data_IF_671848700877
#
_entry.id   IF_671848700877
#
_cell.length_a   1.000
_cell.length_b   1.000
_cell.length_c   1.000
_cell.angle_alpha   90.00
_cell.angle_beta   90.00
_cell.angle_gamma   90.00
#
_symmetry.space_group_name_H-M   'P 1'
#
loop_
_entity.id
_entity.type
_entity.pdbx_description
1 polymer ?
#
# COMPACT_ATOMS: atom_id res chain seq x y z
N UNK A 1 37.93 16.99 27.37
CA UNK A 1 37.33 16.93 25.70
C UNK A 1 35.92 16.57 26.16
N UNK A 2 35.13 17.06 25.26
CA UNK A 2 33.97 17.04 25.55
C UNK A 2 33.36 15.32 25.61
N UNK A 3 32.56 14.49 26.42
CA UNK A 3 32.24 13.30 26.36
C UNK A 3 31.27 12.62 24.68
N UNK A 4 31.13 13.88 24.24
CA UNK A 4 29.86 13.76 22.68
C UNK A 4 30.90 13.18 21.85
N UNK A 5 31.87 13.13 21.94
CA UNK A 5 32.38 12.66 20.22
C UNK A 5 33.45 11.37 20.49
N UNK A 6 33.33 10.68 21.43
CA UNK A 6 33.72 9.41 21.34
C UNK A 6 32.83 8.60 22.82
N UNK A 7 32.33 7.24 21.80
CA UNK A 7 31.72 5.96 22.93
C UNK A 7 32.28 4.69 22.34
N UNK A 8 32.34 3.88 23.42
CA UNK A 8 32.21 2.79 23.46
C UNK A 8 31.32 1.68 23.09
N UNK A 9 31.71 1.25 21.28
CA UNK A 9 30.46 0.30 20.87
C UNK A 9 30.73 -0.83 21.66
N UNK A 10 29.34 -1.20 21.34
CA UNK A 10 28.96 -2.69 21.58
C UNK A 10 29.80 -3.80 20.40
N UNK A 11 30.20 -5.07 20.76
CA UNK A 11 30.24 -6.01 19.95
C UNK A 11 29.60 -6.32 19.33
N UNK A 12 30.09 -7.05 17.86
CA UNK A 12 29.18 -7.58 16.40
C UNK A 12 27.64 -8.42 16.90
N UNK A 13 26.68 -7.75 16.93
CA UNK A 13 25.32 -8.49 16.96
C UNK A 13 25.00 -9.73 15.87
N UNK A 14 24.79 -11.12 16.41
CA UNK A 14 25.03 -11.89 15.71
C UNK A 14 23.59 -12.71 15.53
N UNK A 15 22.71 -11.70 15.98
CA UNK A 15 21.02 -12.09 15.54
C UNK A 15 20.65 -12.07 14.18
N UNK A 16 20.04 -12.83 13.59
CA UNK A 16 19.16 -13.58 12.40
C UNK A 16 18.64 -12.01 11.91
N UNK A 17 18.12 -11.23 12.14
CA UNK A 17 17.93 -9.93 11.93
C UNK A 17 18.34 -8.48 12.76
N UNK A 18 19.21 -7.58 12.63
CA UNK A 18 19.46 -6.89 13.27
C UNK A 18 18.17 -5.71 14.02
N UNK A 19 18.44 -4.73 15.18
CA UNK A 19 17.78 -4.19 15.61
C UNK A 19 17.79 -2.81 15.95
N UNK A 20 16.70 -2.04 14.80
CA UNK A 20 17.10 -0.26 15.26
C UNK A 20 17.50 -0.07 16.89
N UNK A 21 18.28 0.78 16.73
CA UNK A 21 18.30 2.06 17.35
C UNK A 21 17.30 1.84 18.86
N UNK A 22 18.17 1.92 20.37
CA UNK A 22 16.96 1.97 21.83
C UNK A 22 16.05 3.41 21.26
N UNK A 23 16.75 4.30 21.16
CA UNK A 23 16.27 5.54 20.87
C UNK A 23 15.27 5.54 19.52
N UNK A 24 14.88 4.68 18.39
CA UNK A 24 13.85 4.55 17.83
C UNK A 24 12.91 3.86 17.87
N UNK A 25 12.94 3.05 19.08
CA UNK A 25 11.63 2.15 19.51
C UNK A 25 10.69 2.80 19.57
N UNK A 26 10.24 4.11 19.58
CA UNK A 26 9.00 4.68 19.03
C UNK A 26 8.39 4.53 17.64
N UNK A 27 9.38 3.85 16.89
CA UNK A 27 9.05 3.62 15.13
C UNK A 27 7.77 2.43 15.19
N UNK A 28 6.73 2.27 15.16
CA UNK A 28 6.14 1.05 15.25
C UNK A 28 5.31 1.30 14.11
N UNK A 29 4.41 0.02 14.14
CA UNK A 29 3.16 -0.21 13.16
C UNK A 29 2.42 0.77 14.39
N UNK A 30 1.43 0.98 14.24
CA UNK A 30 -0.11 1.36 14.76
C UNK A 30 -1.00 0.38 14.60
N UNK A 31 -1.17 -0.20 15.66
CA UNK A 31 -2.34 -1.08 15.87
C UNK A 31 -3.72 -0.28 16.46
N UNK A 32 -4.61 -0.83 15.67
CA UNK A 32 -6.25 -0.04 16.45
C UNK A 32 -7.09 -1.18 16.58
N UNK A 33 -6.74 -1.85 17.94
CA UNK A 33 -7.74 -2.91 18.13
C UNK A 33 -9.47 -3.16 17.77
N UNK A 34 -10.34 -1.81 18.05
CA UNK A 34 -11.23 -1.20 18.02
C UNK A 34 -11.77 -1.02 16.72
N UNK A 35 -11.01 -0.86 15.79
CA UNK A 35 -11.36 -1.78 14.29
C UNK A 35 -11.80 -2.89 13.83
N UNK A 36 -11.37 -3.97 14.33
CA UNK A 36 -11.46 -5.36 14.23
C UNK A 36 -12.36 -6.00 15.37
N UNK A 37 -13.49 -6.86 14.93
CA UNK A 37 -14.28 -7.62 16.06
C UNK A 37 -13.58 -8.42 17.09
N UNK A 38 -12.06 -8.72 16.33
CA UNK A 38 -11.45 -10.02 17.66
C UNK A 38 -9.58 -9.79 16.58
N UNK A 39 -8.82 -10.02 17.40
CA UNK A 39 -7.60 -10.41 16.84
C UNK A 39 -6.67 -10.79 15.94
N UNK A 40 -7.76 -11.63 15.40
CA UNK A 40 -7.43 -12.63 14.05
C UNK A 40 -7.66 -12.07 13.17
N UNK A 41 -8.72 -11.12 13.17
CA UNK A 41 -9.36 -9.88 12.00
C UNK A 41 -8.32 -8.30 12.04
N UNK A 42 -7.11 -8.99 12.32
CA UNK A 42 -6.65 -7.22 12.31
C UNK A 42 -5.96 -6.83 11.57
N UNK A 43 -5.45 -5.52 11.73
CA UNK A 43 -5.42 -4.25 11.07
C UNK A 43 -4.14 -3.23 11.87
N UNK A 44 -3.01 -3.02 11.31
CA UNK A 44 -2.39 -1.86 11.82
C UNK A 44 -1.53 -1.30 10.46
N UNK A 45 -0.73 -0.26 10.96
CA UNK A 45 -0.72 0.90 10.00
C UNK A 45 1.04 1.16 9.81
N UNK A 46 1.21 1.21 9.06
CA UNK A 46 2.89 1.90 8.33
C UNK A 46 3.29 3.09 9.18
N UNK A 47 4.01 3.61 9.67
CA UNK A 47 4.26 5.13 10.01
C UNK A 47 5.14 5.86 9.15
N UNK A 48 4.07 6.48 8.56
CA UNK A 48 4.68 7.31 7.05
C UNK A 48 5.42 8.28 7.61
N UNK A 49 5.25 8.90 8.65
CA UNK A 49 5.62 10.47 9.04
C UNK A 49 7.26 9.96 9.81
N UNK A 50 7.83 8.71 10.00
CA UNK A 50 8.81 8.36 10.59
C UNK A 50 9.55 7.82 9.20
N UNK A 51 9.30 7.96 8.38
CA UNK A 51 10.45 7.09 7.20
C UNK A 51 10.52 8.29 6.08
N UNK A 52 11.54 7.71 5.42
CA UNK A 52 12.35 8.71 4.55
C UNK A 52 12.42 7.34 3.77
N UNK A 53 12.92 8.34 2.00
CA UNK A 53 12.77 7.66 0.72
C UNK A 53 11.70 7.08 0.27
N UNK A 54 11.61 6.26 -0.69
CA UNK A 54 10.26 5.32 -1.16
C UNK A 54 10.37 3.82 -0.72
N UNK A 55 11.51 3.09 -0.06
CA UNK A 55 11.16 1.48 0.20
C UNK A 55 10.72 1.57 1.96
N UNK A 56 9.54 0.66 2.47
CA UNK A 56 9.21 0.78 3.70
C UNK A 56 10.05 -0.85 4.19
N UNK A 57 10.30 -0.64 5.60
CA UNK A 57 11.47 -1.57 6.15
C UNK A 57 10.36 -2.57 6.56
N UNK A 58 10.68 -4.12 6.02
CA UNK A 58 9.62 -5.35 6.35
C UNK A 58 9.07 -5.20 7.34
N UNK A 59 9.74 -4.82 8.32
CA UNK A 59 9.27 -4.44 10.02
C UNK A 59 8.16 -3.60 10.14
N UNK A 60 8.32 -2.72 9.09
CA UNK A 60 6.86 -1.85 9.44
C UNK A 60 5.93 -1.71 8.35
N UNK A 61 5.85 -2.50 7.80
CA UNK A 61 4.96 -3.19 6.21
C UNK A 61 4.02 -2.96 7.12
N UNK A 62 2.59 -2.25 6.64
CA UNK A 62 1.17 -2.69 7.53
C UNK A 62 0.26 -4.32 7.33
N UNK A 63 -0.30 -4.61 8.17
CA UNK A 63 -1.04 -6.05 7.93
C UNK A 63 -2.24 -5.95 8.11
N UNK A 64 -2.99 -6.06 7.19
CA UNK A 64 -4.47 -6.54 7.21
C UNK A 64 -4.69 -8.37 7.10
N UNK A 65 -5.69 -8.83 8.00
CA UNK A 65 -5.59 -9.86 8.07
C UNK A 65 -7.26 -10.36 8.29
N UNK A 66 -7.75 -11.12 7.35
CA UNK A 66 -9.21 -11.85 7.70
C UNK A 66 -9.32 -13.28 8.66
N UNK A 67 -8.80 -13.81 8.45
CA UNK A 67 -8.51 -14.88 8.97
C UNK A 67 -7.03 -15.05 10.04
N UNK A 68 -6.57 -14.42 10.75
CA UNK A 68 -5.47 -14.84 10.87
C UNK A 68 -4.06 -14.29 10.23
N UNK A 69 -3.09 -14.82 10.91
CA UNK A 69 -0.97 -15.18 9.98
C UNK A 69 -1.30 -16.62 10.29
N UNK A 70 -1.40 -17.52 8.73
CA UNK A 70 -0.97 -18.40 8.49
C UNK A 70 0.28 -18.45 8.86
N UNK A 71 0.70 -20.04 9.19
CA UNK A 71 2.12 -20.72 9.66
C UNK A 71 2.19 -21.72 8.77
N UNK A 72 3.02 -21.64 7.95
CA UNK A 72 3.43 -22.58 6.39
C UNK A 72 4.72 -22.69 6.74
N UNK A 73 5.04 -24.13 6.53
CA UNK A 73 6.05 -25.05 6.20
C UNK A 73 5.91 -25.33 4.95
N UNK A 74 7.14 -24.39 4.44
CA UNK A 74 7.64 -24.09 3.10
C UNK A 74 7.99 -25.79 2.02
N UNK A 75 7.98 -26.73 3.01
CA UNK A 75 8.59 -28.01 2.24
C UNK A 75 7.08 -28.67 2.17
N UNK A 76 6.05 -28.25 2.84
CA UNK A 76 4.39 -28.55 2.42
C UNK A 76 3.97 -27.99 1.46
N UNK A 77 4.26 -26.57 1.65
CA UNK A 77 3.02 -25.94 0.41
C UNK A 77 3.35 -26.29 -0.65
N UNK A 78 2.06 -26.19 -1.16
CA UNK A 78 1.74 -26.44 -2.69
C UNK A 78 1.13 -25.08 -3.65
N UNK A 79 1.63 -24.74 -4.60
CA UNK A 79 0.86 -23.62 -5.74
C UNK A 79 -0.07 -24.82 -6.56
N UNK A 80 -1.37 -24.76 -6.51
CA UNK A 80 -2.20 -25.80 -8.08
C UNK A 80 -2.30 -24.94 -8.72
N UNK A 81 -2.07 -25.13 -10.25
CA UNK A 81 -2.66 -24.73 -11.43
C UNK A 81 -3.86 -25.20 -12.12
N UNK A 82 -5.54 -25.15 -12.14
CA UNK A 82 -6.26 -26.04 -12.76
C UNK A 82 -7.14 -25.10 -13.03
N UNK A 83 -8.39 -25.68 -13.55
CA UNK A 83 -9.10 -25.03 -14.39
C UNK A 83 -9.24 -25.22 -15.76
N UNK A 84 -9.52 -23.92 -16.77
CA UNK A 84 -9.31 -24.41 -18.54
C UNK A 84 -7.49 -23.75 -18.50
N UNK A 85 -7.27 -25.40 -18.35
CA UNK A 85 -5.65 -25.14 -19.06
C UNK A 85 -5.40 -26.36 -19.20
N UNK A 86 -4.75 -26.51 -20.12
CA UNK A 86 -4.30 -28.27 -20.78
C UNK A 86 -4.22 -29.05 -20.12
N UNK A 87 -3.10 -28.59 -19.02
CA UNK A 87 -2.32 -29.70 -18.04
C UNK A 87 -2.33 -28.46 -16.40
N UNK A 88 -3.04 -29.25 -15.61
CA UNK A 88 -3.21 -28.84 -14.21
C UNK A 88 -2.02 -29.79 -13.83
N UNK A 89 -1.44 -28.37 -12.82
CA UNK A 89 0.12 -28.61 -12.26
C UNK A 89 0.18 -28.22 -10.86
N UNK A 90 1.06 -28.90 -10.43
CA UNK A 90 1.08 -28.26 -9.05
C UNK A 90 2.77 -28.29 -8.92
N UNK A 91 3.14 -26.74 -8.31
CA UNK A 91 4.29 -26.38 -8.11
C UNK A 91 4.28 -26.82 -6.32
N UNK A 92 5.85 -26.92 -6.20
CA UNK A 92 6.75 -26.65 -4.63
C UNK A 92 7.46 -25.79 -4.63
N UNK A 93 7.97 -25.31 -3.69
CA UNK A 93 8.72 -23.98 -3.77
C UNK A 93 9.79 -24.40 -4.25
N UNK A 94 10.23 -25.48 -4.68
CA UNK A 94 11.75 -25.78 -5.02
C UNK A 94 11.54 -25.57 -6.63
N UNK A 95 10.59 -25.97 -7.10
CA UNK A 95 9.76 -26.59 -8.86
C UNK A 95 10.14 -24.60 -9.12
N UNK A 96 9.32 -24.07 -8.09
CA UNK A 96 9.34 -21.91 -8.62
C UNK A 96 10.12 -21.86 -8.42
N UNK A 97 11.48 -21.62 -7.68
CA UNK A 97 12.95 -21.37 -7.57
C UNK A 97 13.39 -21.74 -9.00
N UNK A 98 13.34 -22.80 -9.83
CA UNK A 98 13.79 -22.91 -11.17
C UNK A 98 13.03 -22.06 -12.20
N UNK A 99 12.42 -21.59 -12.43
CA UNK A 99 11.47 -20.46 -12.89
C UNK A 99 12.40 -19.23 -13.12
N UNK A 100 12.36 -18.18 -14.18
CA UNK A 100 13.31 -16.56 -14.20
C UNK A 100 12.56 -16.10 -13.17
N UNK A 101 13.03 -15.50 -12.54
CA UNK A 101 13.05 -14.40 -11.67
C UNK A 101 13.16 -12.84 -11.86
N UNK A 102 12.03 -12.20 -11.36
CA UNK A 102 12.35 -10.82 -11.61
C UNK A 102 12.46 -10.24 -9.90
N UNK A 103 12.94 -8.85 -10.21
CA UNK A 103 12.87 -8.17 -8.80
C UNK A 103 12.00 -6.76 -9.50
N UNK A 104 11.05 -6.14 -8.58
CA UNK A 104 9.87 -5.42 -8.98
C UNK A 104 9.66 -4.31 -7.41
N UNK A 105 10.06 -3.15 -7.85
CA UNK A 105 9.62 -2.42 -6.85
C UNK A 105 8.20 -1.30 -6.66
N UNK A 106 7.79 -2.23 -6.01
CA UNK A 106 6.18 -2.22 -5.98
C UNK A 106 5.36 -1.02 -4.81
N UNK A 107 4.24 -0.34 -4.90
CA UNK A 107 3.46 -0.48 -4.01
C UNK A 107 1.99 -1.58 -3.68
N UNK A 108 2.14 -1.30 -2.29
CA UNK A 108 1.00 -2.04 -2.01
C UNK A 108 -0.06 -1.47 -1.13
N UNK A 109 -1.12 -1.30 -1.31
CA UNK A 109 -1.70 -0.23 -0.75
C UNK A 109 -3.76 -1.37 -0.19
N UNK A 110 -4.42 -1.11 0.61
CA UNK A 110 -5.30 -1.45 0.95
C UNK A 110 -6.25 -0.71 0.49
N UNK A 111 -7.05 -1.50 0.26
CA UNK A 111 -8.22 -0.52 -0.82
C UNK A 111 -9.59 0.19 0.04
N UNK A 112 -9.20 -0.19 1.34
CA UNK A 112 -9.86 0.92 2.63
C UNK A 112 -8.63 2.15 3.13
N UNK A 113 -7.38 2.28 2.82
CA UNK A 113 -6.62 3.49 3.35
C UNK A 113 -7.50 4.63 2.98
N UNK A 114 -7.55 5.35 3.69
CA UNK A 114 -7.93 6.74 3.89
C UNK A 114 -9.63 6.51 3.96
N UNK A 115 -10.31 5.25 4.07
CA UNK A 115 -11.76 4.87 4.30
C UNK A 115 -12.28 5.27 5.19
N UNK A 116 -11.65 6.41 6.69
CA UNK A 116 -12.27 6.59 7.77
C UNK A 116 -12.60 8.20 7.19
N UNK A 117 -11.73 8.99 6.19
CA UNK A 117 -11.97 10.11 6.05
C UNK A 117 -13.30 10.68 5.22
N UNK A 118 -13.98 9.11 5.01
CA UNK A 118 -15.33 9.50 3.74
C UNK A 118 -16.66 10.69 4.51
N UNK A 119 -16.54 10.52 5.88
CA UNK A 119 -17.37 11.09 6.76
C UNK A 119 -16.84 12.41 7.34
N UNK A 120 -15.66 12.96 7.02
CA UNK A 120 -15.03 14.45 7.54
C UNK A 120 -13.23 13.80 7.84
N UNK A 121 -13.12 14.51 8.34
CA UNK A 121 -11.69 15.13 8.99
C UNK A 121 -11.63 13.87 10.22
N UNK A 122 -10.84 12.83 10.60
CA UNK A 122 -10.65 12.27 12.08
C UNK A 122 -9.63 12.57 12.75
N UNK A 123 -9.53 13.06 13.85
CA UNK A 123 -8.57 13.79 14.79
C UNK A 123 -7.42 12.53 14.72
N UNK A 124 -6.82 12.46 13.54
CA UNK A 124 -5.74 11.57 13.22
C UNK A 124 -4.77 12.04 12.34
N UNK A 125 -3.27 11.48 12.51
CA UNK A 125 -2.42 11.97 11.45
C UNK A 125 -2.38 10.97 10.71
N UNK A 126 -1.53 11.02 9.76
CA UNK A 126 -0.73 10.19 8.25
C UNK A 126 -0.98 8.80 8.36
N UNK A 127 -0.13 8.38 9.86
CA UNK A 127 -0.61 6.89 10.04
C UNK A 127 -1.56 6.38 9.46
N UNK A 128 -2.83 7.13 10.50
CA UNK A 128 -3.69 6.44 10.52
C UNK A 128 -4.31 6.36 9.49
N UNK A 129 -4.77 7.43 8.85
CA UNK A 129 -5.72 7.84 7.25
C UNK A 129 -5.14 7.58 6.05
N UNK A 130 -3.50 7.42 6.23
CA UNK A 130 -2.97 7.16 5.08
C UNK A 130 -1.86 5.85 5.36
N UNK A 131 -1.95 4.84 6.47
CA UNK A 131 -0.46 4.21 6.53
C UNK A 131 -1.25 2.69 5.85
N UNK A 132 -2.13 2.22 5.40
CA UNK A 132 -2.61 1.20 5.03
C UNK A 132 -1.42 0.78 3.52
N UNK A 133 -0.66 1.52 3.52
CA UNK A 133 0.64 1.27 2.43
C UNK A 133 1.87 0.89 2.79
N UNK A 134 2.51 0.33 2.29
CA UNK A 134 3.75 -0.04 1.81
C UNK A 134 4.44 -0.04 0.25
N UNK A 135 6.06 -0.09 0.13
CA UNK A 135 6.48 0.12 -0.97
C UNK A 135 8.35 -0.55 -0.62
N UNK A 136 8.10 -1.93 -1.62
CA UNK A 136 8.72 -2.65 -1.21
C UNK A 136 9.33 -3.36 -2.49
N UNK A 137 10.85 -4.05 -2.71
CA UNK A 137 11.60 -4.93 -3.25
C UNK A 137 10.72 -6.13 -3.38
N UNK A 138 9.92 -6.23 -4.38
CA UNK A 138 9.47 -8.07 -4.23
C UNK A 138 10.33 -8.86 -5.05
N UNK A 139 10.61 -10.26 -4.55
CA UNK A 139 10.99 -10.98 -5.60
C UNK A 139 10.55 -12.44 -6.20
N UNK A 140 10.14 -12.84 -7.43
CA UNK A 140 9.34 -13.82 -7.29
C UNK A 140 9.71 -14.22 -8.90
N UNK A 141 8.57 -15.44 -9.66
CA UNK A 141 8.19 -15.54 -10.57
C UNK A 141 7.22 -14.83 -11.34
N UNK A 142 6.93 -13.99 -12.50
CA UNK A 142 6.06 -13.90 -13.45
C UNK A 142 5.04 -14.52 -13.31
N UNK A 143 3.84 -14.27 -13.26
CA UNK A 143 2.57 -15.66 -12.81
C UNK A 143 2.38 -16.17 -15.08
N UNK A 144 2.68 -15.34 -15.62
CA UNK A 144 2.78 -15.58 -17.18
C UNK A 144 3.23 -17.11 -17.32
N UNK A 145 4.49 -17.24 -17.16
CA UNK A 145 5.81 -18.56 -17.42
C UNK A 145 4.74 -19.50 -16.50
N UNK A 146 4.17 -19.33 -15.50
CA UNK A 146 3.59 -20.10 -14.40
C UNK A 146 2.01 -20.97 -15.47
N UNK A 147 1.38 -19.62 -15.91
CA UNK A 147 0.39 -20.24 -16.81
C UNK A 147 0.10 -20.72 -18.32
N UNK A 148 2.02 -19.71 -18.59
CA UNK A 148 1.95 -20.76 -20.01
C UNK A 148 2.32 -21.96 -19.88
N UNK A 149 3.30 -22.10 -18.75
CA UNK A 149 3.02 -23.87 -18.45
C UNK A 149 2.49 -24.97 -18.21
N UNK A 150 1.23 -24.01 -17.87
CA UNK A 150 0.00 -25.05 -17.46
C UNK A 150 -0.84 -24.89 -18.53
N UNK A 151 -0.64 -24.29 -20.10
CA UNK A 151 -1.05 -24.13 -20.89
C UNK A 151 -2.44 -23.79 -21.00
N UNK A 152 -2.57 -21.76 -20.82
CA UNK A 152 -4.07 -21.67 -20.40
C UNK A 152 -4.64 -21.55 -22.13
N UNK A 153 -6.33 -22.44 -22.00
CA UNK A 153 -6.81 -22.50 -22.63
C UNK A 153 -7.83 -21.07 -23.35
N UNK A 154 -8.00 -21.13 -24.51
CA UNK A 154 -8.67 -19.72 -25.33
C UNK A 154 -9.91 -18.99 -24.57
N UNK A 155 -10.24 -19.81 -23.61
CA UNK A 155 -11.27 -19.94 -23.29
C UNK A 155 -11.35 -19.18 -21.54
N UNK A 156 -9.86 -19.94 -21.20
CA UNK A 156 -9.97 -18.83 -20.17
C UNK A 156 -9.72 -17.18 -20.00
N UNK A 157 -10.61 -16.62 -19.15
CA UNK A 157 -10.73 -15.01 -19.50
C UNK A 157 -10.75 -14.82 -17.85
N UNK A 158 -10.56 -15.59 -16.61
CA UNK A 158 -10.10 -15.20 -15.45
C UNK A 158 -9.20 -16.46 -14.80
N UNK A 159 -8.80 -15.48 -13.71
CA UNK A 159 -8.28 -15.99 -12.80
C UNK A 159 -8.16 -16.11 -11.43
N UNK A 160 -8.77 -17.37 -10.64
CA UNK A 160 -9.09 -17.19 -9.05
C UNK A 160 -8.15 -17.39 -8.72
N UNK A 161 -7.55 -16.19 -7.53
CA UNK A 161 -6.38 -16.82 -6.62
C UNK A 161 -7.28 -17.12 -5.49
N UNK A 162 -6.39 -18.22 -4.73
CA UNK A 162 -6.77 -18.50 -3.37
C UNK A 162 -5.76 -18.47 -2.23
N UNK A 163 -5.92 -18.17 -1.07
CA UNK A 163 -4.69 -18.16 -0.20
C UNK A 163 -5.53 -19.33 0.93
N UNK A 164 -4.39 -20.26 1.47
CA UNK A 164 -4.33 -20.97 2.62
C UNK A 164 -4.41 -20.53 4.38
N UNK A 165 -4.72 -19.46 4.17
CA UNK A 165 -5.52 -18.66 5.70
C UNK A 165 -6.85 -19.40 5.51
N UNK A 166 -6.95 -19.10 7.49
CA UNK A 166 -8.13 -19.74 7.72
C UNK A 166 -9.30 -19.30 6.57
N UNK A 167 -9.38 -17.96 6.66
CA UNK A 167 -10.40 -17.04 5.46
C UNK A 167 -10.37 -17.44 4.51
N UNK A 168 -9.42 -18.37 3.57
CA UNK A 168 -9.70 -18.61 2.49
C UNK A 168 -9.54 -17.84 1.15
N UNK A 169 -8.74 -16.61 1.22
CA UNK A 169 -9.30 -15.40 0.55
C UNK A 169 -9.09 -15.71 -0.73
N UNK A 170 -10.47 -15.18 -1.24
CA UNK A 170 -10.23 -15.45 -2.92
C UNK A 170 -10.36 -14.44 -3.88
N UNK A 171 -9.35 -14.20 -4.79
CA UNK A 171 -10.27 -12.83 -5.95
C UNK A 171 -9.53 -13.39 -7.55
N UNK A 172 -10.47 -12.93 -8.03
CA UNK A 172 -10.73 -13.07 -9.78
C UNK A 172 -10.32 -12.01 -10.39
N UNK A 173 -9.31 -12.68 -10.80
CA UNK A 173 -8.53 -11.47 -11.74
C UNK A 173 -8.76 -12.00 -13.10
N UNK A 174 -8.75 -10.96 -14.14
CA UNK A 174 -9.01 -10.59 -15.82
C UNK A 174 -7.56 -11.43 -16.19
N UNK A 175 -7.26 -12.18 -17.04
CA UNK A 175 -6.07 -13.41 -17.95
C UNK A 175 -5.19 -12.42 -18.16
N UNK A 176 -5.85 -11.18 -19.01
CA UNK A 176 -4.92 -10.34 -19.55
C UNK A 176 -4.54 -9.62 -18.16
N UNK A 177 -4.22 -9.41 -16.91
CA UNK A 177 -3.69 -8.52 -15.96
C UNK A 177 -2.71 -9.59 -15.49
N UNK A 178 -3.15 -10.66 -15.48
CA UNK A 178 -2.39 -11.95 -15.20
C UNK A 178 -1.30 -12.50 -15.74
N UNK A 179 -1.40 -12.01 -17.07
CA UNK A 179 -0.43 -12.60 -17.76
C UNK A 179 0.85 -11.22 -18.25
N UNK A 180 0.10 -10.49 -18.04
CA UNK A 180 0.77 -8.69 -17.88
C UNK A 180 1.90 -8.58 -16.73
N UNK A 181 1.42 -8.42 -15.47
CA UNK A 181 2.59 -7.63 -15.20
C UNK A 181 2.50 -8.31 -13.45
N UNK A 182 1.80 -9.53 -13.31
CA UNK A 182 1.03 -10.09 -11.66
C UNK A 182 2.65 -11.08 -11.52
N UNK A 183 3.00 -10.82 -10.52
CA UNK A 183 4.31 -11.82 -9.76
C UNK A 183 4.11 -12.83 -8.97
N UNK A 184 4.23 -13.66 -8.50
CA UNK A 184 4.11 -15.03 -7.91
C UNK A 184 5.26 -14.51 -6.78
N UNK A 185 5.51 -13.96 -5.74
CA UNK A 185 6.54 -13.76 -4.82
C UNK A 185 6.69 -13.99 -3.72
N UNK A 186 8.29 -14.56 -3.53
CA UNK A 186 8.81 -15.73 -2.24
C UNK A 186 9.64 -14.81 -1.37
N UNK A 187 10.02 -13.61 -1.79
CA UNK A 187 11.01 -12.06 -0.93
C UNK A 187 10.32 -11.22 -1.12
N UNK A 188 10.87 -10.24 -0.38
CA UNK A 188 10.82 -8.90 0.28
C UNK A 188 11.82 -8.29 0.48
N UNK A 189 11.93 -7.20 -0.06
CA UNK A 189 13.37 -6.26 0.22
C UNK A 189 15.04 -7.55 0.81
N UNK A 190 14.86 -8.53 -0.19
CA UNK A 190 15.70 -9.32 -0.05
C UNK A 190 15.75 -10.87 0.59
N UNK A 191 15.14 -10.66 1.48
CA UNK A 191 14.34 -11.49 2.67
C UNK A 191 13.40 -12.33 2.14
N UNK A 192 13.32 -13.46 2.85
CA UNK A 192 11.76 -14.45 2.52
C UNK A 192 11.10 -13.58 3.47
N UNK A 193 9.80 -13.63 2.47
CA UNK A 193 8.53 -13.27 3.23
C UNK A 193 8.19 -13.27 4.80
N UNK A 194 7.73 -12.42 5.60
CA UNK A 194 7.29 -12.63 6.29
C UNK A 194 5.83 -12.85 6.24
N UNK A 195 5.80 -13.43 7.48
CA UNK A 195 4.58 -14.55 8.12
C UNK A 195 3.40 -14.25 7.45
N UNK A 196 3.50 -12.89 8.13
CA UNK A 196 1.99 -12.04 8.18
C UNK A 196 2.06 -11.21 6.76
N UNK A 197 3.19 -10.84 6.02
CA UNK A 197 2.76 -10.88 4.57
C UNK A 197 2.82 -11.94 3.55
N UNK A 198 2.67 -13.23 4.29
CA UNK A 198 2.23 -14.09 3.32
C UNK A 198 3.42 -15.38 2.89
N UNK A 199 4.00 -15.46 3.71
CA UNK A 199 5.16 -16.80 3.97
C UNK A 199 4.61 -17.74 4.07
N UNK A 200 5.12 -19.03 2.80
CA UNK A 200 6.27 -19.03 2.11
C UNK A 200 5.82 -18.04 0.33
N UNK A 201 4.85 -17.92 0.18
CA UNK A 201 4.06 -17.34 -1.59
C UNK A 201 3.38 -16.45 -1.42
N UNK A 202 3.19 -15.49 -1.94
CA UNK A 202 2.12 -14.72 -2.51
C UNK A 202 1.95 -14.06 -3.53
N UNK A 203 0.93 -13.38 -3.88
CA UNK A 203 0.49 -13.25 -5.33
C UNK A 203 0.53 -11.72 -5.35
N UNK A 204 1.83 -10.68 -6.20
CA UNK A 204 1.13 -9.52 -6.10
C UNK A 204 0.76 -9.18 -7.66
N UNK A 205 -0.33 -8.26 -7.27
CA UNK A 205 -1.20 -7.50 -8.43
C UNK A 205 -0.65 -6.06 -8.57
N UNK A 206 0.42 -5.50 -9.07
CA UNK A 206 0.85 -4.33 -9.04
C UNK A 206 -0.02 -2.99 -9.82
N UNK A 207 -0.36 -2.04 -8.88
CA UNK A 207 -1.48 -0.82 -9.09
C UNK A 207 -2.73 -1.18 -8.52
N UNK A 208 -2.84 -2.81 -8.24
CA UNK A 208 -4.07 -2.86 -7.85
C UNK A 208 -4.64 -3.01 -6.41
N UNK A 209 -5.78 -3.02 -5.99
CA UNK A 209 -6.37 -2.99 -4.37
C UNK A 209 -5.41 -4.29 -4.00
N UNK A 210 -4.87 -4.16 -2.18
CA UNK A 210 -4.34 -5.14 -1.71
C UNK A 210 -4.96 -6.09 -1.49
N UNK A 211 -6.56 -6.32 -1.78
CA UNK A 211 -7.11 -7.30 -1.44
C UNK A 211 -6.73 -8.38 -2.58
N UNK A 212 -6.52 -7.86 -3.50
CA UNK A 212 -6.09 -8.63 -4.86
C UNK A 212 -4.65 -9.45 -4.50
N UNK A 213 -3.64 -8.80 -3.60
CA UNK A 213 -2.60 -9.42 -3.27
C UNK A 213 -2.87 -10.85 -2.63
N UNK A 214 -3.18 -11.95 -2.88
CA UNK A 214 -3.75 -12.89 -2.12
C UNK A 214 -2.33 -13.48 -1.86
N UNK A 215 -2.15 -13.23 -0.45
CA UNK A 215 -1.17 -14.07 0.62
C UNK A 215 -1.55 -15.34 0.75
N UNK A 216 0.05 -16.33 1.13
CA UNK A 216 -0.33 -17.68 1.55
C UNK A 216 -0.88 -18.32 0.32
N UNK A 217 -0.47 -17.90 -0.96
CA UNK A 217 -1.25 -18.63 -2.12
C UNK A 217 -0.87 -20.01 -2.59
N UNK A 218 -2.07 -20.66 -2.53
CA UNK A 218 -1.86 -22.29 -2.67
C UNK A 218 -2.63 -22.20 -4.00
N UNK A 219 -3.36 -21.78 -4.37
CA UNK A 219 -4.27 -22.00 -5.60
C UNK A 219 -4.56 -21.19 -6.71
N UNK A 220 -4.62 -21.63 -7.70
CA UNK A 220 -4.68 -20.34 -9.20
C UNK A 220 -5.31 -21.14 -9.98
N UNK A 221 -6.94 -21.05 -10.05
CA UNK A 221 -7.70 -21.54 -11.04
C UNK A 221 -8.22 -20.73 -12.14
N UNK A 222 -8.31 -21.00 -13.30
CA UNK A 222 -8.31 -20.44 -14.89
C UNK A 222 -9.88 -20.72 -15.02
N UNK A 223 -10.70 -19.45 -15.53
CA UNK A 223 -12.33 -20.27 -15.91
C UNK A 223 -12.78 -19.18 -16.55
N UNK A 224 -13.46 -19.17 -17.14
CA UNK A 224 -14.03 -18.16 -18.16
C UNK A 224 -15.43 -16.96 -18.07
N UNK A 225 -15.62 -17.13 -16.17
CA UNK A 225 -16.53 -15.91 -15.55
C UNK A 225 -15.64 -15.82 -14.04
N UNK A 226 -15.71 -14.61 -13.83
CA UNK A 226 -15.37 -14.12 -12.02
C UNK A 226 -16.00 -15.28 -11.82
N UNK A 227 -15.58 -15.41 -10.06
CA UNK A 227 -16.45 -16.42 -9.23
C UNK A 227 -17.56 -15.56 -8.21
N UNK A 228 -17.74 -14.56 -8.59
CA UNK A 228 -18.61 -13.59 -7.64
C UNK A 228 -18.59 -13.94 -6.12
N UNK A 229 -17.51 -14.33 -5.91
CA UNK A 229 -16.57 -14.36 -3.90
C UNK A 229 -17.07 -13.41 -3.40
N UNK A 230 -17.22 -13.88 -1.86
CA UNK A 230 -17.77 -13.04 -0.82
C UNK A 230 -16.82 -11.50 -0.89
N UNK A 231 -15.44 -11.63 -1.14
CA UNK A 231 -14.80 -10.44 -1.51
C UNK A 231 -15.20 -9.90 -2.55
N UNK A 232 -15.90 -10.09 -3.75
CA UNK A 232 -16.19 -9.51 -4.74
C UNK A 232 -18.46 -9.37 -4.84
N UNK A 233 -18.50 -9.31 -3.97
CA UNK A 233 -20.20 -9.72 -3.28
C UNK A 233 -20.66 -8.57 -2.56
N UNK A 234 -20.18 -9.15 -0.87
CA UNK A 234 -20.53 -8.31 -0.19
C UNK A 234 -19.15 -7.74 0.81
N UNK A 235 -18.51 -7.92 0.03
CA UNK A 235 -16.73 -6.76 0.09
C UNK A 235 -16.43 -6.27 -1.14
N UNK A 236 -15.70 -5.16 -0.75
CA UNK A 236 -14.76 -4.72 -2.00
C UNK A 236 -15.53 -4.23 -3.19
N UNK A 237 -17.10 -3.95 -2.47
CA UNK A 237 -18.03 -3.24 -3.43
C UNK A 237 -18.41 -2.02 -3.13
N UNK A 238 -18.72 -1.03 -3.98
CA UNK A 238 -18.93 0.45 -3.43
C UNK A 238 -20.46 0.76 -4.24
N UNK A 239 -20.73 1.42 -3.01
CA UNK A 239 -22.45 1.34 -3.35
C UNK A 239 -22.53 3.38 -3.64
N UNK A 240 -23.39 3.14 -5.54
CA UNK A 240 -23.12 4.46 -5.99
C UNK A 240 -24.43 5.05 -5.49
N UNK A 241 -23.99 6.26 -5.57
CA UNK A 241 -25.52 7.53 -5.68
C UNK A 241 -26.50 6.82 -6.32
N UNK A 242 -26.63 6.29 -7.41
CA UNK A 242 -27.69 5.71 -7.68
C UNK A 242 -28.30 4.42 -7.29
N UNK A 243 -27.72 4.19 -6.44
CA UNK A 243 -28.07 2.33 -5.97
C UNK A 243 -27.57 0.94 -6.16
N UNK A 244 -26.53 1.15 -7.21
CA UNK A 244 -25.69 0.58 -7.60
C UNK A 244 -24.32 -0.13 -6.85
N UNK A 245 -24.11 -1.54 -7.12
CA UNK A 245 -23.10 -1.67 -6.45
C UNK A 245 -22.27 -1.75 -7.67
N UNK A 246 -21.20 -1.18 -7.14
CA UNK A 246 -20.30 -1.13 -8.02
C UNK A 246 -18.81 -2.35 -8.09
N UNK A 247 -18.78 -3.54 -8.98
CA UNK A 247 -17.54 -4.19 -8.46
C UNK A 247 -16.70 -4.32 -8.87
N UNK A 248 -15.36 -4.81 -8.88
CA UNK A 248 -14.09 -4.72 -10.07
C UNK A 248 -13.61 -3.08 -10.02
N UNK A 249 -13.61 -2.35 -8.90
CA UNK A 249 -12.74 -1.26 -8.98
C UNK A 249 -11.25 -1.72 -8.93
N UNK A 250 -10.32 -2.50 -8.88
CA UNK A 250 -9.14 -3.11 -8.78
C UNK A 250 -8.17 -2.15 -8.94
N UNK A 251 -7.87 -1.23 -9.80
CA UNK A 251 -6.59 -0.10 -9.71
C UNK A 251 -7.08 0.91 -8.37
N UNK A 252 -6.01 1.21 -7.96
CA UNK A 252 -5.69 2.27 -7.01
C UNK A 252 -5.30 3.71 -7.88
N UNK A 253 -6.40 4.27 -7.49
CA UNK A 253 -6.09 5.67 -8.66
C UNK A 253 -4.76 6.50 -7.50
N UNK A 254 -4.52 7.51 -8.59
CA UNK A 254 -3.51 8.81 -8.64
C UNK A 254 -3.96 9.51 -6.55
N UNK A 255 -2.69 8.95 -5.78
CA UNK A 255 -2.87 9.31 -4.17
C UNK A 255 -2.04 10.12 -4.05
N UNK A 256 -1.89 11.28 -2.96
CA UNK A 256 -0.51 11.92 -2.35
C UNK A 256 -0.99 12.17 -1.22
N UNK A 257 0.24 12.28 0.21
CA UNK A 257 -0.33 12.83 1.49
C UNK A 257 0.90 13.35 2.13
N UNK A 258 1.00 14.47 2.71
CA UNK A 258 2.13 15.26 3.42
C UNK A 258 2.09 14.66 4.34
N UNK A 259 3.53 13.83 4.78
CA UNK A 259 3.76 12.81 6.08
C UNK A 259 4.53 13.85 6.93
N UNK A 260 4.97 14.95 6.70
CA UNK A 260 5.79 15.97 7.80
C UNK A 260 6.21 17.19 6.65
N UNK A 261 5.17 18.16 7.39
CA UNK A 261 4.46 18.66 8.84
C UNK A 261 3.19 17.62 8.89
N UNK A 262 2.47 16.65 10.09
CA UNK A 262 1.01 15.90 9.82
C UNK A 262 1.17 16.39 11.78
N UNK A 263 -0.22 15.59 12.11
CA UNK A 263 0.25 15.51 13.58
C UNK A 263 0.27 14.52 14.14
N UNK A 264 1.04 14.36 13.73
CA UNK A 264 2.35 13.40 14.53
C UNK A 264 3.83 13.69 14.47
N UNK A 265 4.16 14.70 13.43
CA UNK A 265 5.25 15.18 13.19
C UNK A 265 5.18 16.59 13.13
N UNK A 266 4.50 17.49 14.11
CA UNK A 266 4.71 18.85 14.64
C UNK A 266 5.62 19.68 14.04
N UNK A 267 5.46 20.96 13.53
CA UNK A 267 6.56 21.77 13.61
C UNK A 267 7.53 22.60 14.80
N UNK A 268 8.46 22.11 15.50
CA UNK A 268 8.89 22.00 16.43
C UNK A 268 10.05 22.91 17.03
N UNK A 269 10.55 23.26 15.82
CA UNK A 269 11.58 24.67 15.69
C UNK A 269 11.10 26.22 15.52
N UNK A 270 10.03 26.41 15.37
CA UNK A 270 9.52 27.75 15.24
C UNK A 270 9.44 28.32 14.06
N UNK A 271 9.55 29.94 14.29
CA UNK A 271 9.85 30.54 12.48
C UNK A 271 11.21 30.04 11.98
N UNK A 272 11.50 29.78 10.48
CA UNK A 272 12.10 29.66 9.71
C UNK A 272 12.14 28.77 8.72
N UNK A 273 13.30 27.77 8.16
CA UNK A 273 13.51 27.08 7.25
C UNK A 273 12.18 25.56 7.80
N UNK A 274 11.37 24.96 7.00
CA UNK A 274 10.58 24.23 7.01
C UNK A 274 10.49 23.19 5.69
N UNK A 275 10.66 22.11 6.12
CA UNK A 275 10.46 21.05 4.78
C UNK A 275 9.09 20.75 4.76
N UNK A 276 8.76 20.90 4.06
CA UNK A 276 7.14 19.91 3.42
C UNK A 276 7.60 18.94 2.77
N UNK A 277 7.46 17.38 3.32
CA UNK A 277 7.48 15.85 2.65
C UNK A 277 6.36 15.10 2.53
N UNK A 278 5.93 14.31 2.03
CA UNK A 278 4.61 13.69 1.25
C UNK A 278 5.67 12.22 0.43
N UNK A 279 4.26 11.25 0.57
CA UNK A 279 4.45 10.55 -0.78
C UNK A 279 2.99 10.75 -1.95
N UNK A 280 3.85 9.78 -2.99
CA UNK A 280 2.74 10.48 -4.21
C UNK A 280 2.42 9.41 -4.75
N UNK A 281 1.39 8.25 -5.47
CA UNK A 281 1.47 7.28 -5.99
C UNK A 281 0.80 7.39 -6.84
N UNK A 282 0.45 6.06 -8.22
CA UNK A 282 -0.55 5.93 -9.12
C UNK A 282 -0.70 4.21 -9.24
N UNK A 283 -1.91 3.52 -9.32
CA UNK A 283 -1.86 2.11 -9.75
C UNK A 283 -1.82 2.25 -11.17
N UNK A 284 -2.18 2.94 -11.81
CA UNK A 284 -2.26 3.76 -13.84
C UNK A 284 -0.73 3.31 -14.24
N UNK A 285 0.09 4.11 -13.40
CA UNK A 285 1.59 4.48 -13.63
C UNK A 285 2.53 4.83 -12.93
N UNK A 286 3.09 6.13 -13.32
CA UNK A 286 4.44 6.58 -12.31
C UNK A 286 3.87 8.37 -11.92
N UNK A 287 4.25 9.12 -11.20
CA UNK A 287 3.75 9.91 -10.54
C UNK A 287 4.99 11.29 -11.64
N UNK A 288 4.26 12.06 -12.52
CA UNK A 288 4.71 12.76 -13.26
C UNK A 288 5.13 14.07 -12.01
N UNK A 289 4.18 14.85 -11.96
CA UNK A 289 4.19 15.31 -10.94
C UNK A 289 3.50 16.04 -9.51
N UNK A 290 4.05 16.41 -8.65
CA UNK A 290 3.23 16.86 -7.42
C UNK A 290 3.23 18.40 -7.06
N UNK A 291 1.87 19.16 -6.85
CA UNK A 291 1.84 20.32 -5.98
C UNK A 291 1.64 20.26 -4.95
N UNK A 292 1.80 21.63 -4.07
CA UNK A 292 1.57 21.74 -2.82
C UNK A 292 1.08 23.21 -2.83
N UNK A 293 0.41 23.16 -1.69
CA UNK A 293 -0.60 24.84 -1.01
C UNK A 293 -0.30 24.56 0.15
N UNK A 294 -0.17 25.84 0.63
CA UNK A 294 0.20 26.54 1.59
C UNK A 294 -0.93 27.02 2.53
N UNK A 295 -2.12 27.40 1.29
CA UNK A 295 -3.25 28.34 1.53
C UNK A 295 -4.87 27.28 1.54
N UNK A 296 -4.88 26.11 1.44
CA UNK A 296 -6.08 25.34 1.08
C UNK A 296 -6.57 25.32 -0.15
N UNK A 297 -5.64 25.14 -1.04
CA UNK A 297 -5.94 24.92 -2.35
C UNK A 297 -5.52 26.52 -3.36
N UNK A 298 -6.02 27.42 -2.83
CA UNK A 298 -5.76 28.43 -3.79
C UNK A 298 -4.40 29.01 -4.74
N UNK A 299 -3.12 28.48 -4.06
CA UNK A 299 -2.09 28.67 -4.56
C UNK A 299 -1.55 27.38 -4.85
N UNK A 300 -1.22 26.60 -6.01
CA UNK A 300 -0.20 25.74 -5.58
C UNK A 300 1.22 25.92 -6.62
N UNK A 301 2.26 25.17 -5.87
CA UNK A 301 3.31 25.33 -6.23
C UNK A 301 3.95 24.02 -6.30
N UNK A 302 5.18 23.66 -7.12
CA UNK A 302 5.64 22.43 -7.98
C UNK A 302 6.49 22.12 -6.44
N UNK A 303 5.94 20.82 -5.96
CA UNK A 303 7.11 19.98 -5.35
C UNK A 303 7.85 19.44 -6.07
N UNK A 304 9.68 19.47 -5.64
CA UNK A 304 10.37 18.16 -6.03
C UNK A 304 10.60 17.00 -5.55
N UNK A 305 10.11 16.10 -6.66
CA UNK A 305 10.28 14.53 -6.70
C UNK A 305 11.47 14.23 -6.87
N UNK A 306 11.61 13.26 -5.39
CA UNK A 306 12.88 12.69 -5.26
C UNK A 306 13.28 11.42 -5.68
N UNK A 307 14.47 11.03 -5.82
CA UNK A 307 14.91 9.42 -5.97
C UNK A 307 14.29 8.87 -7.38
N UNK A 308 14.42 7.43 -7.85
CA UNK A 308 13.89 6.67 -8.96
C UNK A 308 12.28 7.06 -9.34
N UNK A 309 11.99 7.64 -10.74
CA UNK A 309 10.95 7.58 -10.52
C UNK A 309 10.21 5.84 -11.89
N UNK A 310 9.67 5.08 -10.71
CA UNK A 310 8.91 3.89 -11.05
C UNK A 310 7.76 3.42 -11.04
N UNK A 311 7.39 2.78 -12.17
CA UNK A 311 5.79 2.68 -12.20
C UNK A 311 5.45 1.82 -11.07
N UNK A 312 3.89 2.18 -10.48
CA UNK A 312 3.32 1.61 -9.72
C UNK A 312 4.16 1.35 -8.25
N UNK A 313 5.05 2.48 -7.88
CA UNK A 313 5.71 2.54 -6.42
C UNK A 313 5.74 3.99 -5.94
N UNK A 314 5.98 4.08 -4.74
CA UNK A 314 5.72 5.12 -4.17
C UNK A 314 6.94 6.59 -4.54
N UNK A 315 6.42 7.24 -4.43
CA UNK A 315 7.25 8.75 -5.06
C UNK A 315 7.37 9.56 -3.82
N UNK A 316 8.73 9.90 -3.29
CA UNK A 316 9.15 10.98 -2.45
C UNK A 316 9.14 12.45 -2.72
N UNK A 317 8.44 13.29 -2.28
CA UNK A 317 8.39 14.69 -2.82
C UNK A 317 8.97 15.75 -1.80
N UNK A 318 9.05 16.82 -1.84
CA UNK A 318 9.73 17.74 -0.91
C UNK A 318 9.26 19.14 -1.56
N UNK A 319 9.15 20.08 -0.02
CA UNK A 319 8.87 21.58 -0.68
C UNK A 319 9.65 22.25 0.21
N UNK A 320 10.73 22.78 0.05
CA UNK A 320 11.50 23.61 0.81
C UNK A 320 10.77 25.43 1.08
N UNK A 321 10.14 25.46 1.84
CA UNK A 321 9.72 26.96 2.00
C UNK A 321 10.36 27.66 4.10
N UNK A 322 10.66 29.00 3.82
CA UNK A 322 10.92 30.00 5.03
C UNK A 322 9.56 30.00 5.78
N UNK A 323 9.61 29.51 6.73
CA UNK A 323 7.65 29.72 7.67
C UNK A 323 8.15 30.74 8.76
N UNK A 324 7.15 31.52 8.11
CA UNK A 324 6.86 33.18 9.01
C UNK A 324 6.38 32.61 10.41
N UNK A 325 5.59 31.85 10.48
CA UNK A 325 4.85 31.13 11.58
C UNK A 325 3.22 31.27 11.63
N UNK A 326 2.98 32.22 10.85
CA UNK A 326 1.31 32.19 9.78
C UNK A 326 0.55 30.49 9.81
N UNK A 327 -0.47 30.85 9.96
CA UNK A 327 -1.53 29.80 9.76
C UNK A 327 -1.00 29.29 8.48
N UNK A 328 -1.18 27.80 8.40
CA UNK A 328 -0.91 26.96 6.75
C UNK A 328 -2.11 25.63 7.10
N UNK A 329 -2.75 26.00 5.63
CA UNK A 329 -3.66 25.14 5.22
C UNK A 329 -2.74 24.23 4.06
N UNK A 330 -2.13 22.90 4.71
CA UNK A 330 -1.32 22.13 3.68
C UNK A 330 -1.68 21.09 3.12
N UNK A 331 -1.69 21.05 1.95
CA UNK A 331 -2.29 19.99 1.02
C UNK A 331 -1.15 19.71 -0.12
N UNK A 332 -1.59 18.49 -0.59
CA UNK A 332 -0.34 17.32 -1.75
C UNK A 332 -1.51 17.48 -3.04
N UNK A 333 -1.12 17.36 -4.03
CA UNK A 333 -1.81 17.36 -5.21
C UNK A 333 -0.91 16.28 -6.36
N UNK A 334 -1.44 15.02 -6.51
CA UNK A 334 -0.04 14.56 -7.89
C UNK A 334 -1.04 14.46 -9.21
N UNK A 335 -0.36 14.19 -9.69
CA UNK A 335 -0.77 13.86 -11.10
C UNK A 335 0.26 12.58 -12.21
N UNK A 336 -0.32 12.21 -12.11
CA UNK A 336 0.44 10.78 -12.91
C UNK A 336 0.35 11.06 -14.50
N UNK A 337 1.62 10.09 -15.18
CA UNK A 337 2.11 9.70 -16.61
C UNK A 337 0.81 9.60 -17.18
N UNK A 338 -0.71 9.39 -17.18
CA UNK A 338 -1.72 9.14 -17.77
C UNK A 338 -2.56 10.89 -17.69
N UNK A 339 -2.24 11.28 -17.08
CA UNK A 339 -2.70 12.94 -16.75
C UNK A 339 -3.81 12.84 -15.85
N UNK A 340 -4.01 11.60 -15.11
CA UNK A 340 -5.02 11.83 -13.96
C UNK A 340 -4.68 12.77 -12.57
N UNK A 341 -5.47 13.60 -12.18
CA UNK A 341 -5.32 14.30 -10.85
C UNK A 341 -5.84 13.92 -10.16
N UNK A 342 -5.14 14.09 -9.04
CA UNK A 342 -6.18 13.65 -7.27
C UNK A 342 -7.36 14.44 -6.91
N UNK A 343 -8.49 14.12 -6.81
CA UNK A 343 -9.44 14.82 -6.59
C UNK A 343 -9.35 15.56 -4.95
N UNK A 344 -10.71 16.57 -5.23
CA UNK A 344 -10.66 17.30 -4.49
C UNK A 344 -11.63 16.00 -3.90
N UNK A 345 -11.63 16.54 -1.59
CA UNK A 345 -12.78 14.91 -1.68
C UNK A 345 -14.17 15.26 -1.69
N UNK A 346 -14.62 16.51 -2.20
CA UNK A 346 -16.35 16.77 -2.61
C UNK A 346 -16.11 16.29 -4.45
N UNK A 347 -15.05 16.60 -4.90
CA UNK A 347 -15.18 15.98 -6.30
C UNK A 347 -15.74 14.63 -6.33
N UNK A 348 -14.47 13.91 -5.54
CA UNK A 348 -14.61 12.63 -5.42
C UNK A 348 -16.01 12.08 -4.61
N UNK A 349 -16.62 12.52 -3.42
CA UNK A 349 -17.95 12.14 -3.22
C UNK A 349 -18.83 12.61 -3.71
N UNK A 350 -18.72 13.53 -4.90
CA UNK A 350 -19.90 13.74 -5.76
C UNK A 350 -19.86 12.58 -6.89
N UNK A 351 -19.00 11.98 -7.24
CA UNK A 351 -18.56 10.43 -8.01
C UNK A 351 -18.83 9.14 -7.28
N UNK A 352 -18.61 9.10 -5.96
CA UNK A 352 -18.40 7.67 -5.22
C UNK A 352 -19.87 7.78 -4.50
N UNK A 353 -20.42 9.01 -3.76
CA UNK A 353 -21.06 9.71 -2.79
C UNK A 353 -20.62 9.22 -1.67
N UNK A 354 -20.99 8.93 -0.55
CA UNK A 354 -20.25 9.26 0.88
C UNK A 354 -20.20 8.55 1.86
N UNK A 355 -21.31 7.13 1.48
CA UNK A 355 -21.21 5.82 2.07
C UNK A 355 -20.22 4.85 1.64
N UNK A 356 -19.14 5.12 1.23
CA UNK A 356 -17.73 4.41 0.88
C UNK A 356 -16.93 4.42 1.77
N UNK A 357 -16.58 3.11 1.90
CA UNK A 357 -15.56 2.59 2.46
C UNK A 357 -13.90 2.63 2.10
N UNK A 358 -14.14 2.28 0.89
CA UNK A 358 -12.63 1.89 0.10
C UNK A 358 -12.50 3.02 -1.37
N UNK A 359 -11.86 3.23 -1.82
CA UNK A 359 -10.92 3.65 -3.13
C UNK A 359 -10.70 5.09 -2.62
N UNK A 360 -10.71 5.67 -1.29
CA UNK A 360 -10.13 7.55 -0.86
C UNK A 360 -8.92 7.44 -1.44
N UNK A 361 -8.98 8.47 -2.66
CA UNK A 361 -7.69 9.56 -3.15
C UNK A 361 -8.54 10.48 -2.63
N UNK A 362 -9.07 11.07 -2.25
CA UNK A 362 -9.73 12.49 -1.67
C UNK A 362 -8.00 13.25 -1.45
N UNK A 363 -7.81 14.65 -1.78
CA UNK A 363 -6.79 15.59 -1.04
C UNK A 363 -6.79 15.69 -0.02
N UNK A 364 -6.17 14.98 1.37
CA UNK A 364 -5.97 15.44 2.63
C UNK A 364 -5.21 16.86 3.17
N UNK A 365 -6.17 17.44 3.86
CA UNK A 365 -5.84 18.76 4.64
C UNK A 365 -5.03 18.82 6.10
N UNK A 366 -3.94 19.40 5.81
CA UNK A 366 -3.19 19.64 7.73
C UNK A 366 -3.50 20.93 7.79
N UNK A 367 -4.06 21.55 8.99
CA UNK A 367 -4.20 23.13 9.51
C UNK A 367 -2.85 22.97 10.44
N UNK A 368 -1.57 24.02 10.15
CA UNK A 368 -0.60 23.99 10.65
C UNK A 368 -1.00 25.86 11.66
N UNK A 369 -1.03 25.42 12.64
CA UNK A 369 -1.50 26.97 13.89
C UNK A 369 0.05 27.80 14.15
N UNK A 370 -0.31 28.54 14.36
CA UNK A 370 1.19 29.63 14.62
C UNK A 370 1.91 29.37 15.37
N UNK A 371 1.25 28.23 16.59
CA UNK A 371 2.56 27.27 17.44
C UNK A 371 3.09 26.08 16.83
N UNK A 372 3.08 25.70 15.56
CA UNK A 372 3.38 24.86 14.91
C UNK A 372 2.40 23.59 15.17
N UNK A 373 1.62 23.11 15.80
CA UNK A 373 0.78 22.15 16.01
C UNK A 373 0.05 22.01 14.91
N UNK A 374 -0.12 20.89 14.33
CA UNK A 374 -1.07 20.18 12.71
C UNK A 374 -1.99 19.22 13.44
N UNK A 375 -3.48 20.02 13.01
CA UNK A 375 -4.40 18.97 12.70
C UNK A 375 -4.88 18.51 11.53
N UNK A 376 -5.91 17.92 11.79
CA UNK A 376 -6.78 17.10 10.59
C UNK A 376 -8.07 18.13 10.57
N UNK A 377 -7.90 18.35 8.90
CA UNK A 377 -8.80 19.35 8.97
C UNK A 377 -9.52 19.02 7.57
N UNK A 378 -10.69 19.39 7.16
CA UNK A 378 -11.61 19.37 5.75
C UNK A 378 -11.77 20.89 5.52
N UNK A 379 -11.14 21.21 4.12
CA UNK A 379 -11.48 22.42 3.53
C UNK A 379 -12.34 22.52 2.26
N UNK A 380 -13.42 22.75 2.17
CA UNK A 380 -14.92 22.60 1.25
C UNK A 380 -13.95 23.48 0.19
#
# INVERSE_FOLDING_TARGET
MQDWNRYLGEGVDVAPYGKPSEFEAHVVRRDVPWLTSDPVSSINFTPLHELDGIITPNGLCFERHHGGTAVINPADHRLMINGLVDTPLVFTMEDLKRFPRENRVYFLECAANGGMEWKGSQLNGCQFTHGMIHCVVYTGVPLRYLLEEAGVKTSGKWVLAEGADAAAMTRSIPIEKALDDCLVAFKMNGEALRAEQGYPLRLCVPGWEGNMWVKWLRRLEVGDEPWAQREETSKYTDLLPDGKARRHTFVMDVKSVITSPSPQAPVTHGKGPLVISGLAWSGNGTIKRVDVTLDGGRNWLPARIDGPSLPKALHRFYLDINWDGSELLLQSRAIDDQGLIQPTKDALRAVRGGNSIYHNNGIQTWHVNTDGVVENVEVS
#
